data_IF_420506822367
#
_entry.id   IF_420506822367
#
_cell.length_a   1.000
_cell.length_b   1.000
_cell.length_c   1.000
_cell.angle_alpha   90.00
_cell.angle_beta   90.00
_cell.angle_gamma   90.00
#
_symmetry.space_group_name_H-M   'P 1'
#
loop_
_entity.id
_entity.type
_entity.pdbx_description
1 polymer ?
#
# COMPACT_ATOMS: atom_id res chain seq x y z
N UNK A 1 12.67 4.58 15.47
CA UNK A 1 13.56 5.91 14.59
C UNK A 1 13.46 7.11 14.94
N UNK A 2 14.41 8.02 14.86
CA UNK A 2 14.18 9.45 14.82
C UNK A 2 13.86 10.10 13.45
N UNK A 3 13.19 11.22 13.39
CA UNK A 3 13.29 12.10 12.63
C UNK A 3 14.22 12.90 12.20
N UNK A 4 15.00 12.58 10.78
CA UNK A 4 16.02 13.18 10.42
C UNK A 4 16.14 14.70 10.62
N UNK A 5 15.22 15.34 10.40
CA UNK A 5 14.77 17.13 10.31
C UNK A 5 14.51 17.46 12.15
N UNK A 6 13.58 16.50 12.57
CA UNK A 6 13.23 17.28 14.39
C UNK A 6 13.74 16.51 15.57
N UNK A 7 14.62 15.15 15.01
CA UNK A 7 14.59 14.49 15.51
C UNK A 7 13.77 13.62 16.52
N UNK A 8 12.65 13.86 16.76
CA UNK A 8 11.32 13.67 17.00
C UNK A 8 11.24 11.88 16.88
N UNK A 9 10.76 10.81 18.11
CA UNK A 9 10.65 9.64 17.47
C UNK A 9 9.29 9.01 16.80
N UNK A 10 9.20 8.47 15.43
CA UNK A 10 8.89 8.41 14.31
C UNK A 10 8.90 6.94 14.06
N UNK A 11 7.43 6.00 14.09
CA UNK A 11 7.29 4.64 13.67
C UNK A 11 8.11 4.26 12.13
N UNK A 12 9.07 3.31 12.33
CA UNK A 12 9.62 2.49 11.45
C UNK A 12 8.76 2.21 10.74
N UNK A 13 8.71 2.67 9.22
CA UNK A 13 7.93 2.21 7.70
C UNK A 13 8.73 0.51 8.03
N UNK A 14 7.30 0.22 7.22
CA UNK A 14 7.46 -1.88 6.91
C UNK A 14 8.88 -2.50 6.26
N UNK A 15 9.45 -2.94 6.15
CA UNK A 15 10.69 -3.60 5.66
C UNK A 15 10.70 -3.75 4.24
N UNK A 16 11.10 -3.84 3.18
CA UNK A 16 10.81 -3.77 1.74
C UNK A 16 10.09 -4.97 1.20
N UNK A 17 10.82 -6.00 2.46
CA UNK A 17 10.39 -7.68 1.62
C UNK A 17 8.78 -7.26 2.15
N UNK A 18 8.06 -6.98 3.20
CA UNK A 18 6.60 -6.90 3.95
C UNK A 18 6.00 -6.17 3.19
N UNK A 19 6.78 -4.97 2.67
CA UNK A 19 5.57 -4.38 1.49
C UNK A 19 5.73 -5.07 0.38
N UNK A 20 6.09 -5.54 -0.70
CA UNK A 20 6.35 -6.30 -1.21
C UNK A 20 5.08 -7.68 -1.49
N UNK A 21 5.32 -8.49 -0.22
CA UNK A 21 4.24 -9.32 0.54
C UNK A 21 3.32 -9.36 0.44
N UNK A 22 2.94 -7.76 1.12
CA UNK A 22 1.19 -7.26 0.80
C UNK A 22 0.81 -7.24 -0.24
N UNK A 23 1.78 -6.08 -1.34
CA UNK A 23 1.17 -5.72 -2.65
C UNK A 23 0.89 -7.54 -3.30
N UNK A 24 1.85 -8.31 -2.98
CA UNK A 24 1.59 -9.65 -4.06
C UNK A 24 0.57 -10.19 -3.55
N UNK A 25 0.33 -10.40 -2.08
CA UNK A 25 -1.08 -11.05 -1.31
C UNK A 25 -2.16 -10.59 -1.90
N UNK A 26 -2.17 -8.74 -2.40
CA UNK A 26 -3.27 -8.83 -2.65
C UNK A 26 -3.97 -8.71 -4.15
N UNK A 27 -3.04 -9.16 -4.88
CA UNK A 27 -2.72 -9.35 -6.44
C UNK A 27 -3.09 -10.98 -6.40
N UNK A 28 -2.62 -11.94 -5.68
CA UNK A 28 -2.92 -12.90 -5.09
C UNK A 28 -4.43 -13.25 -4.97
N UNK A 29 -4.68 -12.98 -3.95
CA UNK A 29 -6.33 -12.71 -3.80
C UNK A 29 -7.32 -11.92 -5.40
N UNK A 30 -6.90 -11.91 -5.79
CA UNK A 30 -7.03 -10.47 -6.55
C UNK A 30 -7.43 -11.56 -8.12
N UNK A 31 -6.22 -12.36 -8.88
CA UNK A 31 -6.34 -13.46 -9.40
C UNK A 31 -7.18 -14.33 -8.93
N UNK A 32 -7.25 -14.88 -7.56
CA UNK A 32 -8.22 -15.86 -7.26
C UNK A 32 -9.75 -15.77 -7.51
N UNK A 33 -10.32 -14.25 -7.14
CA UNK A 33 -11.36 -14.08 -7.61
C UNK A 33 -11.66 -13.75 -8.59
N UNK A 34 -11.09 -13.45 -9.87
CA UNK A 34 -11.32 -13.61 -11.00
C UNK A 34 -11.34 -14.84 -11.78
N UNK A 35 -10.46 -15.84 -10.86
CA UNK A 35 -10.52 -17.43 -11.45
C UNK A 35 -11.44 -17.93 -10.82
N UNK A 36 -11.93 -17.69 -9.58
CA UNK A 36 -13.58 -17.99 -9.53
C UNK A 36 -14.72 -17.62 -9.79
N UNK A 37 -14.50 -16.34 -10.26
CA UNK A 37 -15.71 -15.51 -11.38
C UNK A 37 -15.77 -16.69 -12.51
N UNK A 38 -14.58 -16.86 -13.27
CA UNK A 38 -14.90 -17.62 -14.47
C UNK A 38 -15.04 -18.74 -14.35
N UNK A 39 -15.51 -19.83 -13.41
CA UNK A 39 -16.10 -20.32 -13.20
C UNK A 39 -17.42 -20.58 -13.23
N UNK A 40 -17.96 -19.38 -12.31
CA UNK A 40 -19.47 -18.73 -12.96
C UNK A 40 -19.95 -19.01 -14.01
N UNK A 41 -19.48 -18.69 -14.97
CA UNK A 41 -19.72 -18.48 -15.81
C UNK A 41 -20.72 -16.87 -16.59
N UNK A 42 -21.77 -16.83 -17.01
CA UNK A 42 -22.35 -16.00 -17.47
C UNK A 42 -23.01 -15.34 -15.85
N UNK A 43 -23.33 -15.85 -14.56
CA UNK A 43 -23.72 -15.27 -13.67
C UNK A 43 -23.23 -14.68 -12.95
N UNK A 44 -21.79 -14.23 -13.15
CA UNK A 44 -20.53 -13.19 -12.51
C UNK A 44 -21.43 -11.60 -12.46
N UNK A 45 -21.89 -12.02 -14.25
CA UNK A 45 -22.50 -10.48 -14.65
C UNK A 45 -23.02 -9.41 -13.42
N UNK A 46 -24.18 -10.40 -12.73
CA UNK A 46 -24.62 -9.64 -12.07
C UNK A 46 -24.04 -8.90 -10.49
N UNK A 47 -22.92 -9.30 -10.30
CA UNK A 47 -21.79 -9.20 -9.06
C UNK A 47 -20.63 -8.73 -9.48
N UNK A 48 -20.30 -8.63 -10.67
CA UNK A 48 -19.25 -7.71 -11.30
C UNK A 48 -19.35 -5.94 -10.74
N UNK A 49 -19.96 -5.87 -10.82
CA UNK A 49 -19.86 -4.09 -10.60
C UNK A 49 -19.68 -4.00 -8.97
N UNK A 50 -19.55 -5.00 -8.27
CA UNK A 50 -19.39 -5.22 -6.78
C UNK A 50 -18.16 -5.51 -6.60
N UNK A 51 -17.06 -6.66 -7.51
CA UNK A 51 -16.33 -7.01 -7.15
C UNK A 51 -15.07 -6.17 -7.79
N UNK A 52 -15.27 -5.66 -9.18
CA UNK A 52 -14.13 -5.08 -9.65
C UNK A 52 -13.95 -3.87 -9.17
N UNK A 53 -14.83 -3.02 -8.46
CA UNK A 53 -14.09 -2.05 -7.51
C UNK A 53 -13.50 -2.25 -6.22
N UNK A 54 -14.40 -3.39 -5.61
CA UNK A 54 -13.91 -3.90 -4.30
C UNK A 54 -12.18 -4.50 -4.70
N UNK A 55 -11.68 -5.19 -5.45
CA UNK A 55 -10.88 -5.69 -5.75
C UNK A 55 -9.43 -3.93 -6.30
N UNK A 56 -9.96 -3.32 -6.99
CA UNK A 56 -9.32 -2.34 -7.31
C UNK A 56 -9.03 -1.20 -6.06
N UNK A 57 -10.10 -1.80 -4.89
CA UNK A 57 -9.90 -0.21 -3.83
C UNK A 57 -8.90 -1.03 -3.06
N UNK A 58 -8.72 -2.76 -2.72
CA UNK A 58 -7.98 -3.24 -1.56
C UNK A 58 -6.45 -3.32 -2.58
N UNK A 59 -6.86 -3.40 -3.78
CA UNK A 59 -5.12 -3.16 -4.52
C UNK A 59 -4.38 -1.98 -4.78
N UNK A 60 -5.31 -0.71 -4.72
CA UNK A 60 -4.83 0.46 -3.88
C UNK A 60 -4.37 0.84 -2.88
N UNK A 61 -5.45 0.35 -2.24
CA UNK A 61 -5.23 0.40 -0.43
C UNK A 61 -3.68 -0.38 -0.33
N UNK A 62 -3.62 -1.58 -0.53
CA UNK A 62 -2.10 -2.43 -0.50
C UNK A 62 -1.40 -1.60 -0.86
N UNK A 63 -1.11 -0.72 -1.90
CA UNK A 63 -0.03 0.13 -2.56
C UNK A 63 0.21 1.29 -1.54
N UNK A 64 -1.03 2.06 -1.50
CA UNK A 64 -0.46 3.72 -0.38
C UNK A 64 -0.43 2.43 0.77
N UNK A 65 -0.72 1.71 1.70
CA UNK A 65 -0.20 1.73 2.76
C UNK A 65 1.43 1.46 2.66
N UNK A 66 2.21 0.47 1.64
CA UNK A 66 2.83 -0.24 1.24
C UNK A 66 4.33 1.04 0.64
N UNK A 67 3.76 2.42 0.06
CA UNK A 67 4.62 2.91 -0.76
C UNK A 67 4.03 4.65 -0.18
N UNK A 68 3.43 4.90 0.03
CA UNK A 68 2.77 6.46 0.69
C UNK A 68 4.11 6.69 1.29
N UNK A 69 4.18 8.04 1.02
CA UNK A 69 5.13 9.14 1.71
C UNK A 69 4.44 9.18 3.31
N UNK A 70 6.21 9.22 4.20
CA UNK A 70 5.48 9.20 5.50
C UNK A 70 6.47 10.53 6.31
N UNK A 71 5.26 11.30 6.54
CA UNK A 71 5.66 12.62 7.09
C UNK A 71 5.84 12.19 8.67
N UNK A 72 6.42 13.11 9.82
CA UNK A 72 6.43 13.38 10.48
C UNK A 72 5.55 14.15 11.38
N UNK A 73 4.56 13.57 12.09
CA UNK A 73 3.63 14.54 12.65
C UNK A 73 4.12 15.63 13.35
N UNK A 74 5.16 15.73 14.13
CA UNK A 74 5.36 17.36 14.90
C UNK A 74 6.66 18.52 13.93
N UNK A 75 6.90 17.57 13.15
CA UNK A 75 7.23 18.99 11.81
C UNK A 75 6.99 19.08 10.76
N UNK A 76 5.93 17.81 10.04
CA UNK A 76 5.20 17.71 9.25
C UNK A 76 5.94 18.01 7.79
N UNK A 77 7.18 16.90 8.07
CA UNK A 77 8.25 16.85 6.50
C UNK A 77 8.17 15.50 6.54
N UNK A 78 7.89 15.15 4.95
CA UNK A 78 8.65 13.38 4.82
C UNK A 78 10.15 13.06 5.29
N UNK A 79 9.57 12.06 5.83
CA UNK A 79 11.06 11.05 6.60
C UNK A 79 11.16 9.93 5.68
N UNK A 80 10.34 10.01 4.75
CA UNK A 80 10.05 8.49 3.91
C UNK A 80 9.48 8.94 2.34
N UNK A 81 10.08 8.23 1.81
CA UNK A 81 9.34 8.87 0.01
C UNK A 81 9.82 7.39 -1.03
N UNK A 82 8.29 7.20 -1.39
CA UNK A 82 8.45 5.79 -2.05
C UNK A 82 8.92 4.61 -1.50
N UNK A 83 9.44 4.62 0.22
CA UNK A 83 9.90 3.32 0.94
C UNK A 83 11.25 3.65 1.09
N UNK A 84 11.90 4.78 0.68
CA UNK A 84 12.82 5.10 0.37
C UNK A 84 12.95 6.11 1.60
N UNK A 85 14.51 6.20 2.95
CA UNK A 85 14.67 7.59 3.86
C UNK A 85 15.20 8.26 2.93
N UNK A 86 14.60 9.93 3.31
CA UNK A 86 15.37 10.73 2.75
C UNK A 86 16.21 11.47 3.77
N UNK A 87 17.10 12.10 3.14
CA UNK A 87 18.23 13.02 4.02
C UNK A 87 17.64 14.07 4.26
N UNK A 88 18.44 14.93 5.20
CA UNK A 88 17.85 15.73 5.85
C UNK A 88 18.81 17.23 5.03
N UNK A 89 17.49 17.81 3.98
CA UNK A 89 18.24 18.76 3.43
C UNK A 89 18.61 19.96 4.00
N UNK A 90 19.91 20.44 4.49
CA UNK A 90 20.14 21.24 4.88
C UNK A 90 19.45 22.52 4.58
N UNK A 91 18.16 23.26 5.33
CA UNK A 91 17.89 24.50 5.07
C UNK A 91 18.49 25.62 5.48
#
# INVERSE_FOLDING_TARGET
>A
MNCPHCKAKVTPGPSPIVRWTVVLVAWILSMATVFAGIMLGPGIITILPIIVPGGMATITAAHVWAFSDRVCDNCGKAYELDGRLVAAVAS
#
